data_IF_582341543290
#
_entry.id   IF_582341543290
#
_cell.length_a   1.000
_cell.length_b   1.000
_cell.length_c   1.000
_cell.angle_alpha   90.00
_cell.angle_beta   90.00
_cell.angle_gamma   90.00
#
_symmetry.space_group_name_H-M   'P 1'
#
loop_
_entity.id
_entity.type
_entity.pdbx_description
1 polymer ?
#
# COMPACT_ATOMS: atom_id res chain seq x y z
N UNK A 1 0.89 84.98 -63.00
CA UNK A 1 -0.41 84.33 -63.44
C UNK A 1 -0.23 83.06 -63.23
N UNK A 2 -0.87 82.09 -61.56
CA UNK A 2 -3.06 82.17 -62.55
C UNK A 2 -2.81 81.34 -63.85
N UNK A 3 -3.48 80.11 -63.64
CA UNK A 3 -4.32 79.77 -62.84
C UNK A 3 -4.81 78.13 -62.95
N UNK A 4 -5.18 77.55 -61.74
CA UNK A 4 -5.79 76.23 -61.68
C UNK A 4 -6.57 75.92 -62.79
N UNK A 5 -5.97 74.68 -63.22
CA UNK A 5 -7.29 73.83 -64.23
C UNK A 5 -7.13 72.27 -63.55
N UNK A 6 -7.40 71.87 -62.66
CA UNK A 6 -9.07 70.50 -62.45
C UNK A 6 -8.22 69.05 -63.15
N UNK A 7 -7.54 68.37 -61.82
CA UNK A 7 -8.36 67.52 -61.34
C UNK A 7 -8.03 65.87 -62.15
N UNK A 8 -7.54 64.97 -61.58
CA UNK A 8 -7.69 63.85 -61.52
C UNK A 8 -6.94 62.92 -59.95
N UNK A 9 -7.76 62.83 -59.96
CA UNK A 9 -8.02 61.93 -57.92
C UNK A 9 -8.20 61.37 -58.32
N UNK A 10 -7.61 59.74 -58.45
CA UNK A 10 -8.49 58.48 -57.62
C UNK A 10 -7.47 57.01 -57.66
N UNK A 11 -7.39 56.79 -56.48
CA UNK A 11 -8.15 56.22 -55.37
C UNK A 11 -7.09 55.51 -54.74
N UNK A 12 -6.19 55.66 -53.47
CA UNK A 12 -5.36 54.92 -53.00
C UNK A 12 -6.13 54.03 -51.74
N UNK A 13 -6.47 52.70 -51.58
CA UNK A 13 -7.01 51.78 -50.60
C UNK A 13 -6.65 52.82 -49.16
N UNK A 14 -7.84 51.86 -48.80
CA UNK A 14 -7.37 52.83 -47.28
C UNK A 14 -6.86 51.59 -46.19
N UNK A 15 -5.41 52.16 -46.00
CA UNK A 15 -4.85 51.09 -44.55
C UNK A 15 -6.02 50.78 -43.53
N UNK A 16 -6.36 49.49 -43.74
CA UNK A 16 -6.69 48.81 -42.85
C UNK A 16 -6.41 49.05 -41.74
N UNK A 17 -6.16 49.63 -40.84
CA UNK A 17 -5.51 49.20 -39.36
C UNK A 17 -5.52 47.79 -38.69
N UNK A 18 -4.79 47.47 -38.51
CA UNK A 18 -4.91 46.26 -37.95
C UNK A 18 -5.58 45.44 -36.97
N UNK A 19 -6.48 45.25 -37.34
CA UNK A 19 -7.25 44.54 -36.04
C UNK A 19 -7.07 43.30 -35.80
N UNK A 20 -6.13 42.63 -36.65
CA UNK A 20 -5.26 41.40 -36.73
C UNK A 20 -4.87 40.50 -35.31
N UNK A 21 -4.16 41.10 -34.85
CA UNK A 21 -3.30 40.35 -33.57
C UNK A 21 -4.40 40.55 -32.56
N UNK A 22 -5.25 41.44 -31.83
CA UNK A 22 -6.14 41.42 -30.70
C UNK A 22 -7.04 40.09 -31.57
N UNK A 23 -7.80 40.26 -32.17
CA UNK A 23 -8.84 39.05 -32.28
C UNK A 23 -8.04 37.57 -32.29
N UNK A 24 -6.73 37.61 -32.84
CA UNK A 24 -6.11 35.90 -32.51
C UNK A 24 -5.93 35.60 -31.00
N UNK A 25 -5.52 36.93 -30.54
CA UNK A 25 -4.62 37.11 -29.26
C UNK A 25 -6.25 36.64 -28.62
N UNK A 26 -7.73 37.58 -28.40
CA UNK A 26 -8.18 36.85 -27.21
C UNK A 26 -9.25 35.40 -28.01
N UNK A 27 -9.13 35.36 -29.83
CA UNK A 27 -9.00 33.36 -30.14
C UNK A 27 -8.26 32.52 -29.02
N UNK A 28 -7.14 33.37 -28.94
CA UNK A 28 -6.34 31.98 -28.54
C UNK A 28 -6.34 31.85 -26.75
N UNK A 29 -7.04 33.34 -26.44
CA UNK A 29 -7.46 33.37 -24.82
C UNK A 29 -8.43 32.91 -24.60
N UNK A 30 -10.05 32.48 -25.81
CA UNK A 30 -10.94 31.91 -25.40
C UNK A 30 -11.11 30.78 -25.45
N UNK A 31 -9.68 30.20 -26.65
CA UNK A 31 -10.16 28.98 -26.83
C UNK A 31 -9.03 28.19 -25.20
N UNK A 32 -7.97 28.94 -24.99
CA UNK A 32 -7.56 28.23 -23.74
C UNK A 32 -8.40 28.28 -22.69
N UNK A 33 -8.89 29.16 -22.64
CA UNK A 33 -10.08 29.50 -21.17
C UNK A 33 -11.03 28.03 -21.67
N UNK A 34 -11.77 28.04 -22.57
CA UNK A 34 -12.49 26.76 -23.06
C UNK A 34 -12.00 25.44 -22.67
N UNK A 35 -10.78 25.53 -23.12
CA UNK A 35 -10.11 24.03 -23.24
C UNK A 35 -9.53 23.77 -21.73
N UNK A 36 -9.32 24.44 -20.84
CA UNK A 36 -9.37 25.04 -19.34
C UNK A 36 -10.88 24.62 -18.57
N UNK A 37 -11.62 24.70 -19.08
CA UNK A 37 -13.09 24.90 -18.80
C UNK A 37 -13.62 23.22 -18.72
N UNK A 38 -13.17 22.92 -20.40
CA UNK A 38 -13.36 21.41 -20.82
C UNK A 38 -12.54 20.79 -20.43
N UNK A 39 -11.37 20.66 -20.13
CA UNK A 39 -10.08 19.75 -19.07
C UNK A 39 -10.58 19.44 -17.37
N UNK A 40 -11.29 20.49 -16.74
CA UNK A 40 -11.97 20.68 -15.93
C UNK A 40 -13.29 20.27 -15.36
N UNK A 41 -14.30 20.16 -16.35
CA UNK A 41 -15.48 19.33 -16.93
C UNK A 41 -15.40 18.05 -17.07
N UNK A 42 -14.23 17.84 -18.49
CA UNK A 42 -13.47 16.63 -18.01
C UNK A 42 -13.11 15.48 -17.30
N UNK A 43 -12.46 16.54 -16.09
CA UNK A 43 -11.55 16.10 -15.06
C UNK A 43 -12.65 15.32 -13.80
N UNK A 44 -13.33 16.76 -13.82
CA UNK A 44 -14.88 15.88 -13.33
C UNK A 44 -15.80 15.13 -13.73
N UNK A 45 -15.94 15.52 -14.69
CA UNK A 45 -16.88 13.89 -15.37
C UNK A 45 -15.90 12.58 -15.59
N UNK A 46 -14.84 12.53 -15.42
CA UNK A 46 -13.90 11.20 -15.39
C UNK A 46 -13.77 10.79 -13.81
N UNK A 47 -13.81 11.76 -12.99
CA UNK A 47 -14.03 11.58 -11.44
C UNK A 47 -15.08 10.74 -11.68
N UNK A 48 -16.62 11.38 -11.99
CA UNK A 48 -18.17 10.98 -11.31
C UNK A 48 -18.42 9.75 -12.84
N UNK A 49 -17.67 9.50 -13.36
CA UNK A 49 -18.26 8.36 -14.40
C UNK A 49 -17.23 7.20 -14.13
N UNK A 50 -16.17 7.28 -13.21
CA UNK A 50 -15.10 5.99 -13.00
C UNK A 50 -15.61 5.32 -11.65
N UNK A 51 -16.21 6.10 -10.89
CA UNK A 51 -16.51 5.19 -9.29
C UNK A 51 -17.75 6.14 -8.71
N UNK A 52 -18.78 4.95 -8.31
CA UNK A 52 -19.97 5.23 -8.03
C UNK A 52 -19.79 6.10 -6.30
N UNK A 53 -19.98 7.03 -6.12
CA UNK A 53 -20.03 7.74 -4.51
C UNK A 53 -20.26 6.90 -3.75
N UNK A 54 -21.68 5.63 -4.02
CA UNK A 54 -21.64 4.74 -3.11
C UNK A 54 -20.95 3.48 -3.03
N UNK A 55 -20.20 2.84 -3.75
CA UNK A 55 -18.59 2.02 -4.14
C UNK A 55 -17.98 2.21 -3.39
N UNK A 56 -17.25 3.87 -3.30
CA UNK A 56 -16.56 4.21 -2.49
C UNK A 56 -16.93 4.39 -1.05
N UNK A 57 -17.87 4.79 -0.76
CA UNK A 57 -18.42 4.76 0.49
C UNK A 57 -18.42 3.77 1.44
N UNK A 58 -19.05 2.55 0.46
CA UNK A 58 -19.07 1.09 1.24
C UNK A 58 -17.84 0.41 1.22
N UNK A 59 -16.45 0.60 0.11
CA UNK A 59 -14.97 0.33 -0.04
C UNK A 59 -14.55 1.01 1.61
N UNK A 60 -14.70 2.20 2.04
CA UNK A 60 -13.66 2.37 3.20
C UNK A 60 -14.89 2.02 4.41
N UNK A 61 -15.57 2.13 4.72
CA UNK A 61 -16.57 1.44 5.65
C UNK A 61 -16.31 -0.33 5.95
N UNK A 62 -16.46 -0.87 5.25
CA UNK A 62 -15.92 -2.48 4.92
C UNK A 62 -14.66 -1.94 4.76
N UNK A 63 -13.75 -1.50 4.90
CA UNK A 63 -12.09 -1.78 5.25
C UNK A 63 -12.21 -1.08 6.58
N UNK A 64 -12.60 -0.13 7.11
CA UNK A 64 -12.48 0.07 8.27
C UNK A 64 -12.62 -0.99 9.46
N UNK A 65 -13.92 -1.99 8.85
CA UNK A 65 -14.69 -3.23 9.87
C UNK A 65 -13.56 -4.16 9.43
N UNK A 66 -12.76 -4.15 8.47
CA UNK A 66 -12.07 -5.37 8.36
C UNK A 66 -10.76 -5.26 8.91
N UNK A 67 -9.81 -3.90 9.00
CA UNK A 67 -8.92 -3.46 10.11
C UNK A 67 -9.18 -3.77 11.46
N UNK A 68 -10.49 -3.20 12.21
CA UNK A 68 -11.26 -4.03 13.16
C UNK A 68 -10.85 -5.12 13.63
N UNK A 69 -11.59 -5.93 12.87
CA UNK A 69 -11.57 -7.71 12.68
C UNK A 69 -10.03 -8.18 12.72
N UNK A 70 -9.00 -7.59 12.43
CA UNK A 70 -8.02 -7.48 12.19
C UNK A 70 -6.95 -7.21 13.51
N UNK A 71 -7.09 -6.21 13.62
CA UNK A 71 -6.61 -5.62 14.97
C UNK A 71 -7.27 -6.19 16.29
N UNK A 72 -8.60 -6.97 16.31
CA UNK A 72 -8.74 -7.44 17.95
C UNK A 72 -8.10 -8.02 18.04
N UNK A 73 -7.40 -9.39 17.20
CA UNK A 73 -6.63 -10.66 17.47
C UNK A 73 -5.33 -10.47 17.80
N UNK A 74 -4.61 -8.88 17.03
CA UNK A 74 -3.26 -8.39 17.49
C UNK A 74 -3.52 -7.74 18.69
N UNK A 75 -4.32 -7.26 19.48
CA UNK A 75 -4.37 -6.90 20.42
C UNK A 75 -4.30 -7.51 21.50
N UNK A 76 -5.42 -9.10 21.22
CA UNK A 76 -6.26 -9.25 22.72
C UNK A 76 -4.86 -11.01 22.57
N UNK A 77 -4.43 -11.22 21.56
CA UNK A 77 -3.48 -12.65 21.42
C UNK A 77 -2.19 -11.91 22.53
N UNK A 78 -1.15 -11.14 22.14
CA UNK A 78 -0.11 -10.80 23.50
C UNK A 78 -1.06 -10.41 24.99
N UNK A 79 -2.18 -9.53 24.97
CA UNK A 79 -2.68 -9.61 26.13
C UNK A 79 -3.19 -10.95 27.39
N UNK A 80 -3.53 -12.03 26.06
CA UNK A 80 -3.96 -13.38 27.32
C UNK A 80 -2.66 -14.05 26.82
N UNK A 81 -1.51 -14.01 26.74
CA UNK A 81 0.02 -14.66 26.73
C UNK A 81 0.81 -14.16 27.88
N UNK A 82 0.39 -12.35 28.02
CA UNK A 82 0.74 -11.86 29.36
C UNK A 82 0.15 -12.45 30.73
N UNK A 83 -1.45 -12.87 30.30
CA UNK A 83 -1.91 -13.08 31.95
C UNK A 83 -1.67 -14.27 32.03
N UNK A 84 -1.63 -15.29 31.02
CA UNK A 84 -0.76 -17.05 31.09
C UNK A 84 0.30 -16.93 31.87
N UNK A 85 1.60 -16.00 31.15
CA UNK A 85 2.73 -15.91 31.98
C UNK A 85 2.56 -15.64 32.90
N UNK A 86 1.98 -14.59 33.81
CA UNK A 86 2.11 -13.90 34.94
C UNK A 86 0.97 -14.65 35.63
N UNK A 87 0.49 -15.57 35.54
CA UNK A 87 -0.15 -16.82 36.40
C UNK A 87 -1.26 -16.67 36.55
N UNK A 88 -2.24 -15.17 35.64
CA UNK A 88 -3.74 -14.91 36.38
C UNK A 88 -4.34 -15.79 35.43
N UNK A 89 -4.05 -15.95 34.38
CA UNK A 89 -5.02 -17.16 34.11
C UNK A 89 -4.66 -18.51 33.79
N UNK A 90 -5.10 -19.25 34.09
CA UNK A 90 -4.70 -21.11 34.13
C UNK A 90 -4.85 -21.95 33.04
N UNK A 91 -5.53 -21.08 31.63
CA UNK A 91 -6.14 -21.79 30.51
C UNK A 91 -5.43 -22.59 29.87
N UNK A 92 -5.85 -23.13 29.18
CA UNK A 92 -4.37 -23.52 28.05
C UNK A 92 -3.61 -23.15 26.74
N UNK A 93 -2.85 -23.45 26.65
CA UNK A 93 -1.79 -22.40 25.00
C UNK A 93 -3.38 -22.35 24.08
N UNK A 94 -3.60 -23.58 24.01
CA UNK A 94 -4.52 -23.28 23.05
C UNK A 94 -5.87 -22.18 23.36
N UNK A 95 -6.34 -22.45 23.97
CA UNK A 95 -7.25 -20.96 24.14
C UNK A 95 -6.86 -19.82 24.60
N UNK A 96 -5.12 -19.64 25.05
CA UNK A 96 -4.69 -18.67 24.94
C UNK A 96 -4.03 -18.01 23.62
N UNK A 97 -4.03 -18.65 22.83
CA UNK A 97 -3.95 -18.54 21.56
C UNK A 97 -4.77 -18.20 20.59
N UNK A 98 -6.11 -17.79 21.20
CA UNK A 98 -7.24 -18.58 20.13
C UNK A 98 -7.20 -17.00 19.27
N UNK A 99 -6.42 -16.28 19.94
CA UNK A 99 -6.91 -14.50 18.79
C UNK A 99 -6.18 -15.24 17.46
N UNK A 100 -4.86 -15.64 17.46
CA UNK A 100 -4.23 -16.10 16.71
C UNK A 100 -4.76 -16.98 15.87
N UNK A 101 -5.48 -18.47 16.39
CA UNK A 101 -6.57 -19.32 15.24
C UNK A 101 -7.16 -18.69 14.17
N UNK A 102 -7.76 -17.21 14.93
CA UNK A 102 -8.82 -16.46 14.43
C UNK A 102 -8.22 -15.57 13.25
N UNK A 103 -7.20 -15.26 13.86
CA UNK A 103 -6.47 -14.54 12.62
C UNK A 103 -6.24 -15.67 10.90
N UNK A 104 -5.47 -16.80 11.97
CA UNK A 104 -4.89 -17.57 10.67
C UNK A 104 -5.78 -18.42 9.81
N UNK A 105 -6.94 -18.44 10.41
CA UNK A 105 -8.41 -18.81 9.59
C UNK A 105 -9.00 -17.66 8.99
N UNK A 106 -8.66 -16.59 9.16
CA UNK A 106 -9.18 -15.55 8.51
C UNK A 106 -8.70 -15.60 6.88
N UNK A 107 -7.23 -15.24 7.79
CA UNK A 107 -5.78 -15.35 6.43
C UNK A 107 -6.13 -16.37 5.54
N UNK A 108 -5.69 -17.98 6.27
CA UNK A 108 -6.46 -19.25 5.40
C UNK A 108 -7.61 -19.10 4.24
N UNK A 109 -8.79 -17.86 4.76
CA UNK A 109 -9.88 -17.80 3.88
C UNK A 109 -9.64 -17.05 3.16
N UNK A 110 -9.17 -15.52 3.03
CA UNK A 110 -8.54 -14.83 2.23
C UNK A 110 -8.02 -14.86 1.28
N UNK A 111 -6.94 -16.32 1.58
CA UNK A 111 -6.03 -16.97 0.42
C UNK A 111 -7.07 -17.71 -0.46
N UNK A 112 -7.64 -18.59 -0.01
CA UNK A 112 -8.59 -19.47 -0.77
C UNK A 112 -9.63 -19.03 -1.62
N UNK A 113 -10.66 -17.53 -0.49
CA UNK A 113 -11.47 -17.16 -1.31
C UNK A 113 -11.74 -15.86 -1.96
N UNK A 114 -10.47 -15.08 -1.71
CA UNK A 114 -10.51 -13.89 -2.35
C UNK A 114 -9.54 -14.10 -3.90
N UNK A 115 -10.95 -13.79 -4.81
CA UNK A 115 -10.18 -13.69 -6.12
C UNK A 115 -9.20 -12.67 -6.22
N UNK A 116 -8.22 -12.84 -6.91
CA UNK A 116 -7.37 -11.59 -6.97
C UNK A 116 -7.91 -10.60 -7.72
N UNK A 117 -7.95 -9.75 -7.36
CA UNK A 117 -8.25 -8.62 -7.90
C UNK A 117 -7.67 -8.27 -9.38
N UNK A 118 -7.89 -8.67 -10.69
CA UNK A 118 -7.84 -8.80 -11.87
C UNK A 118 -6.76 -7.00 -12.27
N UNK A 119 -5.95 -7.34 -12.46
CA UNK A 119 -4.80 -6.13 -12.56
C UNK A 119 -5.82 -5.47 -13.95
N UNK A 120 -6.53 -4.15 -13.73
CA UNK A 120 -7.27 -2.88 -14.90
C UNK A 120 -6.11 -3.35 -16.06
N UNK A 121 -6.12 -4.15 -16.76
CA UNK A 121 -5.25 -4.05 -18.22
C UNK A 121 -5.60 -2.64 -18.29
N UNK A 122 -4.41 -1.64 -18.54
CA UNK A 122 -4.31 -0.36 -18.62
C UNK A 122 -3.60 -0.31 -20.07
N UNK A 123 -3.40 -1.19 -20.92
CA UNK A 123 -2.55 0.05 -21.62
C UNK A 123 -2.83 -0.34 -23.36
N UNK A 124 -3.11 0.71 -23.99
CA UNK A 124 -3.74 1.31 -24.95
C UNK A 124 -2.98 0.78 -26.04
N UNK A 125 -2.65 -0.33 -26.59
CA UNK A 125 -1.35 -0.85 -27.80
C UNK A 125 -2.06 -0.03 -29.23
N UNK A 126 -2.09 1.02 -29.12
CA UNK A 126 -1.97 1.66 -30.50
C UNK A 126 -0.80 1.11 -31.53
N UNK A 127 -1.45 -0.10 -32.06
CA UNK A 127 -0.43 -0.82 -32.96
C UNK A 127 -0.29 0.01 -34.30
N UNK A 128 0.80 1.18 -34.26
CA UNK A 128 1.19 1.04 -35.48
C UNK A 128 2.28 0.78 -35.69
N UNK A 129 1.57 -0.26 -36.86
CA UNK A 129 2.79 -1.28 -37.21
C UNK A 129 2.44 -1.53 -38.67
N UNK A 130 2.72 -0.31 -39.84
CA UNK A 130 2.64 -0.81 -41.15
C UNK A 130 3.83 -1.90 -41.37
N UNK A 131 3.14 -2.93 -41.75
CA UNK A 131 4.06 -4.61 -42.11
C UNK A 131 3.22 -4.35 -43.51
N UNK A 132 4.20 -3.92 -44.74
CA UNK A 132 4.29 -3.89 -46.14
C UNK A 132 4.81 -5.62 -46.64
N UNK A 133 3.75 -6.38 -46.64
CA UNK A 133 3.63 -7.99 -47.23
C UNK A 133 3.10 -8.04 -47.83
N UNK A 134 3.55 -7.93 -49.22
CA UNK A 134 3.15 -8.27 -50.51
C UNK A 134 2.30 -9.22 -50.64
N UNK A 135 1.02 -8.70 -51.55
CA UNK A 135 0.23 -10.04 -51.89
C UNK A 135 0.09 -10.10 -53.57
N UNK A 136 0.78 -11.12 -53.82
CA UNK A 136 0.84 -11.63 -55.20
C UNK A 136 -0.45 -11.18 -55.89
N UNK A 137 -0.21 -10.81 -57.02
CA UNK A 137 -1.71 -10.82 -58.32
C UNK A 137 -1.80 -12.09 -58.45
N UNK A 138 -3.40 -12.85 -58.25
CA UNK A 138 -3.72 -13.33 -58.72
C UNK A 138 -5.42 -13.14 -59.36
N UNK A 139 -6.18 -12.54 -60.38
CA UNK A 139 -7.58 -12.29 -60.80
C UNK A 139 -8.45 -13.24 -60.93
N UNK A 140 -9.48 -13.06 -60.54
CA UNK A 140 -10.47 -13.47 -60.94
C UNK A 140 -12.21 -13.00 -60.34
N UNK A 141 -12.43 -12.06 -60.34
CA UNK A 141 -13.96 -12.01 -60.58
C UNK A 141 -15.10 -12.13 -59.59
N UNK A 142 -15.86 -11.27 -59.69
CA UNK A 142 -17.17 -10.87 -59.23
C UNK A 142 -18.11 -11.39 -58.15
N UNK A 143 -18.98 -10.37 -57.64
CA UNK A 143 -20.27 -10.23 -57.00
C UNK A 143 -20.62 -10.70 -55.65
N UNK A 144 -21.03 -9.76 -54.96
CA UNK A 144 -22.32 -9.59 -53.84
C UNK A 144 -22.58 -10.27 -52.67
N UNK A 145 -22.94 -10.19 -51.64
CA UNK A 145 -23.80 -10.13 -50.59
C UNK A 145 -23.16 -11.68 -50.21
N UNK A 146 -22.75 -11.94 -49.07
CA UNK A 146 -23.42 -12.91 -47.64
C UNK A 146 -22.71 -11.95 -46.32
N UNK A 147 -23.86 -12.20 -45.51
CA UNK A 147 -23.83 -11.83 -44.33
C UNK A 147 -23.57 -12.92 -43.72
N UNK A 148 -22.06 -13.12 -42.92
CA UNK A 148 -21.64 -13.87 -42.32
C UNK A 148 -21.69 -13.54 -40.33
N UNK A 149 -22.51 -13.82 -39.67
CA UNK A 149 -22.91 -13.93 -38.44
C UNK A 149 -21.40 -14.67 -38.26
N UNK A 150 -19.95 -14.25 -37.73
CA UNK A 150 -18.85 -15.19 -36.96
C UNK A 150 -19.73 -14.70 -35.92
N UNK A 151 -20.06 -15.72 -34.59
CA UNK A 151 -20.01 -15.88 -33.46
C UNK A 151 -18.94 -15.99 -32.87
N UNK A 152 -17.96 -14.67 -32.38
CA UNK A 152 -17.21 -14.95 -31.83
C UNK A 152 -17.04 -15.58 -30.42
N UNK A 153 -17.26 -16.56 -29.78
CA UNK A 153 -17.26 -17.11 -28.44
C UNK A 153 -16.21 -16.19 -27.77
N UNK A 154 -16.55 -15.21 -26.98
CA UNK A 154 -15.69 -14.58 -25.96
C UNK A 154 -16.36 -14.96 -24.76
N UNK A 155 -15.26 -16.71 -24.43
CA UNK A 155 -15.30 -17.70 -23.07
C UNK A 155 -13.60 -17.24 -23.27
N UNK A 156 -13.02 -16.39 -23.62
CA UNK A 156 -10.98 -16.57 -23.29
C UNK A 156 -11.30 -16.13 -21.37
N UNK A 157 -12.21 -17.02 -20.99
CA UNK A 157 -11.15 -17.05 -19.68
C UNK A 157 -9.70 -16.72 -19.74
N UNK A 158 -9.51 -15.59 -19.08
CA UNK A 158 -7.78 -14.95 -19.37
C UNK A 158 -8.11 -15.88 -17.53
N UNK A 159 -7.38 -17.21 -17.57
CA UNK A 159 -6.77 -18.15 -16.45
C UNK A 159 -5.66 -17.41 -15.87
N UNK A 160 -6.02 -16.51 -14.54
CA UNK A 160 -5.28 -15.80 -14.18
C UNK A 160 -4.19 -17.53 -13.62
N UNK A 161 -2.91 -17.55 -14.20
CA UNK A 161 -2.06 -18.34 -13.98
C UNK A 161 -2.46 -19.54 -11.77
N UNK A 162 -2.92 -20.37 -11.91
CA UNK A 162 -2.94 -21.15 -10.25
C UNK A 162 -1.91 -21.82 -9.88
N UNK A 163 -0.35 -21.03 -10.37
CA UNK A 163 0.63 -21.70 -9.33
C UNK A 163 1.37 -21.07 -8.34
N UNK A 164 0.42 -19.72 -8.33
CA UNK A 164 0.72 -18.62 -7.32
C UNK A 164 -0.23 -19.43 -5.71
N UNK A 165 -0.87 -19.45 -6.08
CA UNK A 165 -2.36 -20.03 -5.42
C UNK A 165 -2.42 -20.87 -4.55
N UNK A 166 -1.49 -22.16 -5.12
CA UNK A 166 -0.97 -23.36 -4.58
C UNK A 166 0.06 -23.37 -3.24
N UNK A 167 1.21 -22.09 -3.82
CA UNK A 167 2.02 -21.75 -2.91
C UNK A 167 1.44 -20.89 -2.07
N UNK A 168 0.82 -19.77 -2.15
CA UNK A 168 0.04 -19.05 -0.98
C UNK A 168 -0.51 -20.05 0.06
N UNK A 169 -1.01 -20.72 -0.28
CA UNK A 169 -2.01 -21.85 0.40
C UNK A 169 -0.90 -23.03 1.70
N UNK A 170 0.03 -23.30 0.93
CA UNK A 170 1.24 -24.09 1.48
C UNK A 170 1.62 -22.94 2.35
N UNK A 171 2.21 -21.97 1.97
CA UNK A 171 2.55 -20.91 3.07
C UNK A 171 2.34 -20.97 4.22
N UNK A 172 1.03 -20.54 4.27
CA UNK A 172 -0.13 -20.32 5.29
C UNK A 172 -0.19 -21.45 6.17
N UNK A 173 -0.16 -23.04 5.62
CA UNK A 173 -0.70 -23.85 6.22
C UNK A 173 0.72 -24.55 7.54
N UNK A 174 2.14 -24.08 6.32
CA UNK A 174 2.81 -24.32 7.07
C UNK A 174 3.53 -23.32 8.21
N UNK A 175 3.00 -22.13 8.29
CA UNK A 175 2.91 -21.09 9.45
C UNK A 175 1.77 -22.17 10.95
N UNK A 176 0.62 -22.06 10.03
CA UNK A 176 -0.26 -22.63 11.23
C UNK A 176 0.37 -24.05 11.74
N UNK A 177 0.85 -25.22 10.93
CA UNK A 177 1.75 -26.18 11.43
C UNK A 177 3.13 -25.91 12.59
N UNK A 178 3.65 -24.55 12.41
CA UNK A 178 4.63 -24.05 12.88
C UNK A 178 3.82 -23.83 14.21
N UNK A 179 2.87 -22.88 14.41
CA UNK A 179 2.36 -22.44 15.90
C UNK A 179 1.26 -24.14 16.43
N UNK A 180 0.82 -25.15 15.63
CA UNK A 180 0.66 -26.49 16.54
C UNK A 180 1.97 -26.55 17.22
N UNK A 181 2.97 -26.48 16.64
CA UNK A 181 4.09 -27.29 17.20
C UNK A 181 4.16 -26.61 18.77
N UNK A 182 4.38 -25.19 18.26
CA UNK A 182 4.44 -24.29 19.11
C UNK A 182 3.86 -24.25 20.62
N UNK A 183 2.52 -24.63 20.37
CA UNK A 183 1.38 -25.13 20.95
C UNK A 183 1.56 -26.58 22.18
N UNK A 184 1.81 -27.41 21.06
CA UNK A 184 2.23 -28.87 21.81
C UNK A 184 3.22 -28.60 22.76
N UNK A 185 4.23 -27.96 21.90
CA UNK A 185 5.70 -27.59 22.99
C UNK A 185 5.62 -27.14 24.36
N UNK A 186 5.12 -26.00 24.22
CA UNK A 186 4.07 -24.86 25.33
C UNK A 186 3.29 -25.73 26.50
N UNK A 187 2.88 -26.48 25.51
CA UNK A 187 1.90 -27.25 26.71
C UNK A 187 2.79 -28.81 27.12
N UNK A 188 3.80 -28.90 27.44
CA UNK A 188 4.70 -29.93 27.98
C UNK A 188 4.62 -30.98 26.93
N UNK A 189 3.46 -31.35 25.72
CA UNK A 189 3.25 -32.78 25.25
C UNK A 189 4.15 -33.13 24.46
N UNK A 190 4.98 -32.04 24.06
CA UNK A 190 6.43 -32.51 23.02
C UNK A 190 7.67 -31.81 23.45
N UNK A 191 8.61 -33.17 23.81
CA UNK A 191 9.80 -32.59 24.09
C UNK A 191 11.11 -32.12 23.47
N UNK A 192 11.05 -32.13 22.30
CA UNK A 192 11.38 -31.22 20.69
C UNK A 192 12.40 -30.41 20.73
N UNK A 193 13.70 -30.23 20.82
CA UNK A 193 14.05 -28.94 20.37
C UNK A 193 13.46 -27.92 19.81
N UNK A 194 13.59 -27.15 20.14
CA UNK A 194 13.10 -25.59 19.43
C UNK A 194 13.48 -25.50 18.10
N UNK A 195 14.96 -25.76 17.73
CA UNK A 195 15.01 -25.66 16.36
C UNK A 195 14.55 -26.84 15.25
N UNK A 196 14.29 -27.59 15.83
CA UNK A 196 13.83 -28.91 14.76
C UNK A 196 12.12 -28.16 15.07
N UNK A 197 11.61 -28.38 15.91
CA UNK A 197 10.30 -27.23 15.64
C UNK A 197 9.60 -26.78 14.89
N UNK A 198 11.03 -25.42 14.70
CA UNK A 198 10.91 -24.80 13.89
C UNK A 198 10.95 -24.47 12.21
N UNK A 199 11.25 -26.29 12.01
CA UNK A 199 11.74 -26.10 10.31
C UNK A 199 10.50 -25.89 9.46
N UNK A 200 9.25 -25.71 10.03
CA UNK A 200 8.25 -25.81 8.94
C UNK A 200 8.06 -23.92 8.59
N UNK A 201 8.69 -23.33 9.98
CA UNK A 201 8.78 -21.89 9.10
C UNK A 201 10.24 -21.27 8.49
N UNK A 202 11.06 -21.99 8.36
CA UNK A 202 12.41 -22.19 8.27
C UNK A 202 12.03 -22.43 6.14
N UNK A 203 11.42 -23.83 6.10
CA UNK A 203 10.91 -24.00 4.62
C UNK A 203 10.77 -22.57 4.01
N UNK A 204 9.33 -22.18 4.45
CA UNK A 204 8.68 -20.95 4.21
C UNK A 204 9.52 -19.92 3.96
N UNK A 205 9.96 -19.34 4.99
CA UNK A 205 11.45 -18.79 4.61
C UNK A 205 12.58 -18.62 3.36
N UNK A 206 12.92 -19.52 3.39
CA UNK A 206 14.24 -20.01 2.16
C UNK A 206 13.22 -20.52 1.28
N UNK A 207 11.89 -20.89 0.75
CA UNK A 207 11.47 -20.76 -0.40
C UNK A 207 10.95 -18.93 -0.60
N UNK A 208 10.89 -17.96 0.27
CA UNK A 208 10.62 -16.82 -0.20
C UNK A 208 12.25 -16.19 -0.65
N UNK A 209 13.08 -16.68 -0.62
CA UNK A 209 13.95 -16.29 -1.02
C UNK A 209 14.91 -15.16 -0.74
N UNK A 210 14.13 -14.00 -0.37
CA UNK A 210 14.42 -12.53 0.46
C UNK A 210 15.73 -12.57 0.93
N UNK A 211 16.79 -11.60 0.96
CA UNK A 211 17.75 -11.50 2.11
C UNK A 211 16.83 -10.99 3.46
N UNK A 212 15.66 -10.87 3.12
CA UNK A 212 15.30 -10.47 5.01
C UNK A 212 14.72 -10.97 5.17
N UNK A 213 14.13 -12.33 4.74
CA UNK A 213 14.01 -13.70 5.08
C UNK A 213 15.17 -14.47 5.81
N UNK A 214 16.03 -14.49 5.25
CA UNK A 214 17.66 -15.29 5.60
C UNK A 214 18.26 -14.52 7.04
N UNK A 215 17.73 -12.91 6.90
CA UNK A 215 18.13 -12.29 8.21
C UNK A 215 16.76 -13.07 9.34
N UNK A 216 15.75 -13.00 9.00
CA UNK A 216 14.52 -13.40 10.37
C UNK A 216 14.74 -15.07 10.39
N UNK A 217 15.06 -15.89 9.59
CA UNK A 217 15.61 -16.84 9.92
C UNK A 217 16.73 -17.61 10.78
N UNK A 218 18.24 -16.63 10.49
CA UNK A 218 19.04 -16.49 11.51
C UNK A 218 18.73 -15.89 12.65
N UNK A 219 17.96 -15.01 13.24
CA UNK A 219 17.39 -14.64 14.09
C UNK A 219 16.28 -15.57 14.64
N UNK A 220 15.62 -16.43 14.49
CA UNK A 220 14.97 -17.51 14.92
C UNK A 220 15.61 -18.49 15.30
N UNK A 221 16.68 -19.06 14.46
CA UNK A 221 17.57 -19.79 14.76
C UNK A 221 17.84 -19.35 16.13
N UNK A 222 18.60 -18.30 16.17
CA UNK A 222 19.61 -17.80 17.30
C UNK A 222 18.37 -18.10 18.45
N UNK A 223 17.54 -17.59 18.59
CA UNK A 223 16.33 -17.72 19.59
C UNK A 223 16.24 -19.25 19.92
N UNK A 224 15.66 -20.43 18.48
CA UNK A 224 15.66 -21.51 19.23
C UNK A 224 16.77 -22.03 19.92
N UNK A 225 17.84 -22.00 19.35
CA UNK A 225 19.24 -22.73 20.09
C UNK A 225 19.26 -21.98 21.81
N UNK A 226 19.36 -20.80 21.71
CA UNK A 226 18.97 -20.09 23.11
C UNK A 226 18.30 -20.45 24.38
N UNK A 227 16.83 -20.88 23.26
CA UNK A 227 15.65 -21.36 24.33
C UNK A 227 16.23 -22.69 24.62
N UNK A 228 16.52 -23.52 23.51
CA UNK A 228 17.20 -24.79 23.68
C UNK A 228 18.50 -25.22 25.00
N UNK A 229 18.75 -23.58 25.54
CA UNK A 229 20.10 -23.81 26.23
C UNK A 229 21.40 -24.01 25.80
N UNK A 230 21.60 -24.42 24.05
CA UNK A 230 22.89 -24.65 23.65
C UNK A 230 23.54 -23.59 23.27
N UNK A 231 22.97 -22.40 23.12
CA UNK A 231 23.69 -20.82 23.11
C UNK A 231 23.89 -20.14 24.49
N UNK A 232 24.95 -20.05 24.74
CA UNK A 232 25.41 -19.25 26.28
C UNK A 232 25.36 -17.42 25.78
N UNK A 233 24.79 -17.21 24.74
CA UNK A 233 25.24 -15.60 24.01
C UNK A 233 24.34 -14.59 25.03
N UNK A 234 24.63 -13.62 25.22
CA UNK A 234 23.57 -12.76 26.04
C UNK A 234 22.53 -12.69 24.93
N UNK A 235 21.23 -11.96 25.40
CA UNK A 235 19.96 -11.57 24.42
C UNK A 235 20.40 -10.84 23.38
N UNK A 236 21.06 -9.64 23.86
CA UNK A 236 21.46 -8.91 22.81
C UNK A 236 22.57 -9.19 21.94
N UNK A 237 23.13 -10.23 21.71
CA UNK A 237 24.03 -11.21 20.99
C UNK A 237 23.24 -11.72 20.32
N UNK A 238 22.25 -12.45 20.58
CA UNK A 238 20.99 -13.33 20.19
C UNK A 238 20.08 -12.59 19.16
N UNK A 239 19.72 -11.24 19.81
CA UNK A 239 18.89 -10.06 18.74
C UNK A 239 19.87 -9.29 17.92
N UNK A 240 21.08 -9.83 17.62
CA UNK A 240 22.05 -9.23 16.56
C UNK A 240 21.17 -8.23 15.25
N UNK A 241 20.59 -9.57 14.78
CA UNK A 241 20.07 -9.07 13.11
C UNK A 241 19.01 -7.90 13.01
N UNK A 242 18.37 -7.82 14.34
CA UNK A 242 16.95 -6.91 14.56
C UNK A 242 17.56 -5.45 15.05
N UNK A 243 18.88 -5.70 15.50
CA UNK A 243 19.34 -3.77 15.51
C UNK A 243 19.71 -2.93 14.43
N UNK A 244 20.05 -4.43 13.00
CA UNK A 244 20.24 -3.72 12.10
C UNK A 244 18.79 -3.15 11.87
N UNK A 245 17.78 -4.09 11.75
CA UNK A 245 16.25 -3.51 11.67
C UNK A 245 16.43 -1.85 12.27
N UNK A 246 16.42 -1.79 13.69
CA UNK A 246 16.12 -0.76 15.11
C UNK A 246 17.28 0.36 14.70
N UNK A 247 18.72 0.41 13.14
CA UNK A 247 19.33 1.15 13.50
C UNK A 247 19.13 1.65 12.40
N UNK A 248 18.15 1.38 10.96
CA UNK A 248 17.89 1.67 9.92
C UNK A 248 16.08 2.46 10.23
N UNK A 249 15.22 1.61 11.11
CA UNK A 249 14.25 2.56 11.05
C UNK A 249 14.33 3.54 12.66
N UNK A 250 15.20 3.70 13.77
CA UNK A 250 15.04 4.84 14.36
C UNK A 250 16.46 5.88 14.05
N UNK A 251 17.08 5.51 13.13
CA UNK A 251 18.12 6.61 13.22
C UNK A 251 17.98 7.08 11.30
N UNK A 252 18.08 5.92 10.63
CA UNK A 252 17.70 6.02 8.93
C UNK A 252 16.43 7.00 8.03
N UNK A 253 15.55 6.05 8.96
CA UNK A 253 14.19 7.04 8.44
C UNK A 253 13.90 8.40 9.07
N UNK A 254 13.93 8.57 10.35
CA UNK A 254 13.61 10.20 10.38
C UNK A 254 14.79 11.01 9.40
N UNK A 255 15.57 10.26 9.31
CA UNK A 255 16.82 11.41 8.42
C UNK A 255 16.20 11.41 7.02
N UNK A 256 15.39 10.12 6.45
CA UNK A 256 15.26 9.92 5.16
C UNK A 256 13.93 10.61 4.93
N UNK A 257 13.05 10.96 5.59
CA UNK A 257 11.56 11.81 6.43
C UNK A 257 12.10 13.13 6.27
N UNK A 258 12.92 13.64 7.09
CA UNK A 258 13.45 15.00 7.09
C UNK A 258 14.46 15.60 5.64
N UNK A 259 14.76 14.54 4.94
CA UNK A 259 15.21 14.76 3.44
C UNK A 259 14.57 14.98 2.37
N UNK A 260 13.18 14.12 2.58
CA UNK A 260 12.71 13.70 1.72
C UNK A 260 11.40 15.25 1.81
N UNK A 261 11.44 15.56 2.95
CA UNK A 261 10.42 16.74 3.24
C UNK A 261 11.06 18.00 2.88
N UNK A 262 12.24 18.00 2.59
CA UNK A 262 13.03 19.39 2.40
C UNK A 262 13.07 19.97 1.09
N UNK A 263 13.05 18.25 0.56
CA UNK A 263 13.39 18.23 -1.09
C UNK A 263 11.91 18.91 -1.72
N UNK A 264 10.62 18.17 -1.13
CA UNK A 264 9.34 18.09 -1.67
C UNK A 264 9.27 19.38 -1.43
N UNK A 265 9.29 20.22 -0.41
CA UNK A 265 9.23 21.87 -0.22
C UNK A 265 10.18 22.27 -1.13
N UNK A 266 11.43 22.37 -0.72
CA UNK A 266 12.15 22.92 -2.30
C UNK A 266 11.65 23.04 -3.77
N UNK A 267 11.01 21.91 -4.16
CA UNK A 267 9.87 22.09 -5.14
C UNK A 267 9.02 22.79 -5.26
N UNK A 268 8.37 23.01 -4.02
CA UNK A 268 7.08 23.59 -4.58
C UNK A 268 7.76 24.94 -4.15
N UNK A 269 8.52 25.45 -3.61
CA UNK A 269 9.26 26.80 -3.67
C UNK A 269 9.55 27.43 -4.85
N UNK A 270 9.18 26.63 -5.66
CA UNK A 270 10.26 27.16 -7.26
C UNK A 270 8.80 27.91 -7.93
N UNK A 271 7.47 27.48 -7.14
CA UNK A 271 6.46 28.38 -7.53
C UNK A 271 6.19 29.10 -6.81
N UNK A 272 6.32 29.16 -5.74
CA UNK A 272 6.16 30.69 -4.70
C UNK A 272 6.96 31.01 -4.23
N UNK A 273 7.26 32.75 -4.00
CA UNK A 273 8.20 33.60 -4.05
C UNK A 273 8.50 33.18 -2.40
N UNK A 274 7.86 32.49 -1.55
CA UNK A 274 8.58 32.55 0.08
C UNK A 274 9.21 31.32 0.27
N UNK A 275 10.23 31.75 1.25
CA UNK A 275 11.58 30.66 1.47
C UNK A 275 10.78 29.37 2.09
N UNK A 276 11.29 28.50 2.10
CA UNK A 276 10.62 26.94 2.66
C UNK A 276 10.98 27.01 3.69
N UNK A 277 10.03 26.91 4.91
CA UNK A 277 10.64 27.13 6.03
C UNK A 277 10.58 25.55 6.80
N UNK A 278 11.92 25.47 7.70
CA UNK A 278 12.40 24.57 7.73
C UNK A 278 11.44 23.51 9.26
N UNK A 279 10.33 24.05 9.60
CA UNK A 279 9.52 23.37 10.56
C UNK A 279 8.78 22.29 10.07
N UNK A 280 8.30 22.48 9.02
CA UNK A 280 7.91 21.20 8.36
C UNK A 280 8.74 19.65 8.39
N UNK A 281 9.92 20.11 7.81
CA UNK A 281 10.94 18.99 8.06
C UNK A 281 10.96 17.95 9.54
N UNK A 282 11.22 19.18 10.10
CA UNK A 282 11.80 19.07 11.49
C UNK A 282 10.66 18.28 12.05
N UNK A 283 9.78 18.80 11.99
CA UNK A 283 8.64 18.19 12.49
C UNK A 283 7.97 16.65 12.27
N UNK A 284 8.19 16.48 10.77
CA UNK A 284 8.52 15.31 10.19
C UNK A 284 9.07 14.05 10.60
N UNK A 285 10.52 14.77 10.72
CA UNK A 285 11.55 13.79 11.23
C UNK A 285 11.50 13.50 12.76
N UNK A 286 11.28 14.45 13.06
CA UNK A 286 10.25 14.34 15.37
C UNK A 286 9.48 12.99 15.36
N UNK A 287 8.16 13.37 14.24
CA UNK A 287 6.91 12.80 14.30
C UNK A 287 7.17 11.19 14.01
N UNK A 288 8.61 10.52 13.17
CA UNK A 288 9.14 9.81 12.50
C UNK A 288 9.75 8.93 13.20
N UNK A 289 10.59 9.79 14.10
CA UNK A 289 11.37 9.39 15.41
C UNK A 289 10.45 8.60 16.31
N UNK A 290 9.80 9.35 16.87
CA UNK A 290 8.72 9.13 17.93
C UNK A 290 7.80 8.32 17.63
N UNK A 291 7.41 7.71 16.42
CA UNK A 291 6.49 6.54 15.43
C UNK A 291 8.05 5.42 15.87
N UNK A 292 8.72 5.69 15.52
CA UNK A 292 9.75 4.64 15.37
C UNK A 292 10.28 3.95 16.64
N UNK A 293 10.63 4.91 17.82
CA UNK A 293 11.09 4.83 18.96
C UNK A 293 9.76 3.70 19.92
N UNK A 294 8.83 4.12 19.71
CA UNK A 294 7.38 3.62 20.05
C UNK A 294 7.22 2.08 19.34
N UNK A 295 7.34 1.70 17.98
CA UNK A 295 7.22 0.60 17.36
C UNK A 295 8.08 -0.07 17.76
N UNK A 296 9.69 0.28 18.32
CA UNK A 296 10.38 -0.46 18.66
C UNK A 296 10.95 -0.66 19.93
N UNK A 297 10.14 0.10 20.80
CA UNK A 297 10.00 0.04 22.62
C UNK A 297 10.04 -1.26 23.02
N UNK A 298 8.42 -1.94 22.27
CA UNK A 298 8.32 -3.24 23.03
C UNK A 298 9.24 -4.31 23.07
N UNK A 299 10.32 -4.20 21.83
CA UNK A 299 10.86 -5.19 22.02
C UNK A 299 12.28 -4.96 22.34
N UNK A 300 12.69 -3.30 22.81
CA UNK A 300 13.88 -3.27 23.92
C UNK A 300 13.55 -3.26 24.95
N UNK A 301 12.40 -3.19 25.79
CA UNK A 301 11.89 -3.87 26.82
C UNK A 301 11.61 -5.31 27.17
N UNK A 302 11.12 -5.83 26.11
CA UNK A 302 11.52 -7.55 26.18
C UNK A 302 12.99 -8.39 26.21
N UNK A 303 13.91 -7.56 25.40
CA UNK A 303 15.34 -7.86 25.72
C UNK A 303 15.90 -7.44 27.47
N UNK A 304 15.26 -6.39 27.69
CA UNK A 304 16.19 -5.92 28.74
C UNK A 304 15.46 -6.67 29.78
N UNK A 305 14.19 -7.14 30.19
CA UNK A 305 13.44 -8.20 30.68
C UNK A 305 14.26 -9.35 30.77
N UNK A 306 14.73 -9.81 29.19
CA UNK A 306 15.09 -11.00 29.07
C UNK A 306 16.50 -11.09 29.62
N UNK A 307 17.06 -10.28 29.51
CA UNK A 307 18.83 -9.70 29.86
C UNK A 307 18.94 -10.04 31.47
N UNK A 308 17.97 -9.23 32.30
CA UNK A 308 17.76 -8.51 33.93
C UNK A 308 16.87 -8.97 34.87
N UNK A 309 15.86 -9.67 33.73
CA UNK A 309 14.77 -10.22 34.68
C UNK A 309 13.79 -9.15 35.58
N UNK A 310 14.54 -7.61 35.76
CA UNK A 310 13.45 -6.80 36.57
C UNK A 310 12.40 -6.25 35.85
N UNK A 311 11.88 -6.21 35.11
CA UNK A 311 10.66 -5.88 34.85
C UNK A 311 9.05 -6.88 34.65
N UNK A 312 8.68 -6.21 34.91
CA UNK A 312 7.19 -6.77 34.89
C UNK A 312 6.78 -6.88 33.69
N UNK A 313 5.90 -8.39 33.14
CA UNK A 313 6.00 -8.22 31.99
C UNK A 313 4.74 -7.50 31.48
N UNK A 314 4.49 -6.86 32.60
CA UNK A 314 2.55 -5.82 31.49
C UNK A 314 3.79 -4.65 31.33
N UNK A 315 5.24 -3.84 31.79
CA UNK A 315 5.11 -2.81 31.22
C UNK A 315 6.11 -3.43 30.19
N UNK A 316 6.28 -4.56 29.71
CA UNK A 316 7.25 -4.48 28.30
C UNK A 316 6.03 -4.68 26.93
N UNK A 317 4.68 -5.33 27.38
CA UNK A 317 3.66 -4.62 26.55
C UNK A 317 2.67 -3.50 25.97
N UNK A 318 3.47 -2.68 27.44
CA UNK A 318 2.41 -1.18 27.36
C UNK A 318 2.79 -0.33 26.26
N UNK A 319 3.79 -0.15 25.31
CA UNK A 319 4.30 0.51 24.73
C UNK A 319 3.33 0.05 23.28
N UNK A 320 3.31 -1.56 23.23
CA UNK A 320 2.77 -1.92 22.30
C UNK A 320 1.19 -1.84 21.79
N UNK A 321 0.65 -1.83 22.97
CA UNK A 321 -1.00 -1.35 23.07
C UNK A 321 -1.16 -0.06 23.26
N UNK A 322 -0.07 0.75 23.35
CA UNK A 322 0.07 2.40 22.85
C UNK A 322 -0.17 2.63 21.28
N UNK A 323 0.95 2.15 20.90
CA UNK A 323 0.99 2.21 19.35
C UNK A 323 0.15 1.43 18.63
N UNK A 324 -0.59 0.42 19.22
CA UNK A 324 -1.65 -0.19 18.39
C UNK A 324 -2.81 0.76 18.97
N UNK A 325 -3.21 0.96 20.14
CA UNK A 325 -4.29 2.30 20.17
C UNK A 325 -4.30 3.35 19.48
N UNK A 326 -3.23 3.74 18.87
CA UNK A 326 -2.57 5.06 18.30
C UNK A 326 -3.14 4.50 16.93
N UNK A 327 -2.40 3.40 15.90
CA UNK A 327 -3.04 3.09 15.13
C UNK A 327 -4.43 2.96 14.54
N UNK A 328 -4.85 2.21 15.74
CA UNK A 328 -6.46 2.02 15.91
C UNK A 328 -7.26 3.21 15.52
N UNK A 329 -7.10 4.47 16.16
CA UNK A 329 -7.76 6.05 16.45
C UNK A 329 -7.57 6.83 14.86
N UNK A 330 -6.25 6.54 14.49
CA UNK A 330 -6.54 6.92 13.05
C UNK A 330 -6.76 6.13 12.04
N UNK A 331 -7.05 5.12 12.09
CA UNK A 331 -8.13 3.54 11.10
C UNK A 331 -9.30 4.34 11.92
N UNK A 332 -9.95 4.81 12.84
CA UNK A 332 -11.30 4.86 13.09
C UNK A 332 -11.59 6.13 12.87
N UNK A 333 -10.96 7.13 12.98
CA UNK A 333 -10.76 8.42 12.66
C UNK A 333 -10.87 8.72 10.97
N UNK A 334 -9.91 7.96 10.42
CA UNK A 334 -10.49 7.46 8.68
C UNK A 334 -11.47 7.63 8.16
N UNK A 335 -11.93 6.42 9.12
CA UNK A 335 -13.26 5.81 8.47
C UNK A 335 -14.41 6.61 9.12
N UNK A 336 -14.14 6.91 10.31
CA UNK A 336 -15.53 8.11 10.09
C UNK A 336 -15.77 9.92 9.68
N UNK A 337 -14.21 9.88 9.56
CA UNK A 337 -14.36 10.86 8.31
C UNK A 337 -14.44 10.74 6.98
N UNK A 338 -14.36 9.23 6.53
CA UNK A 338 -15.45 8.88 5.40
C UNK A 338 -16.72 8.99 5.18
N UNK A 339 -17.15 8.61 6.16
CA UNK A 339 -18.48 8.27 6.34
C UNK A 339 -19.42 9.19 6.61
N UNK A 340 -18.75 10.72 6.88
CA UNK A 340 -19.23 11.81 7.23
C UNK A 340 -19.18 13.09 5.98
N UNK A 341 -18.06 12.29 5.17
CA UNK A 341 -18.05 13.10 3.72
C UNK A 341 -19.16 12.53 3.28
N UNK A 342 -19.51 11.37 3.22
CA UNK A 342 -20.71 10.28 1.94
C UNK A 342 -21.74 11.06 2.07
N UNK A 343 -21.98 11.21 3.65
CA UNK A 343 -23.31 11.56 4.00
C UNK A 343 -23.90 13.15 3.81
N UNK A 344 -23.07 14.30 3.58
CA UNK A 344 -22.92 15.75 3.20
C UNK A 344 -22.82 15.66 1.65
N UNK A 345 -22.59 14.65 0.88
CA UNK A 345 -22.76 14.66 -0.37
C UNK A 345 -24.65 14.21 -1.16
N UNK A 346 -25.09 13.06 -0.15
CA UNK A 346 -26.52 13.06 -0.34
C UNK A 346 -27.09 14.30 -0.22
N UNK A 347 -26.77 14.71 0.89
CA UNK A 347 -27.96 16.08 1.30
C UNK A 347 -28.00 17.52 0.28
N UNK A 348 -27.04 17.45 -0.82
CA UNK A 348 -26.91 18.20 -1.73
C UNK A 348 -27.48 17.69 -3.19
N UNK A 349 -28.85 17.68 -3.49
CA UNK A 349 -29.40 17.51 -4.35
C UNK A 349 -30.58 18.24 -4.30
#
# INVERSE_FOLDING_TARGET
>A
MQEESQALLAKAPPQRASTVPIVRQMSSLAENTNQANVNKHVEVVLTTVGVDPADTFTGSFVYSLVVLIIAVPLFLGPLLVYFKIDGIVTWSWWMVLLPLWIFNALWLYATCFMKGIAPVDREDHFDDSVDVTNVDVHTTTDTSTQTEVVEVDATTTVETKPENRIFNVFVVLMYILTEVFVCLKLEGSITWHWVALMTPYYLVALMQGNCAAFANVGQVVLIATKLDGTLSWSWNGVFFPYWIGVVVGVVLAPLGVYAATKYSMAQASIDDEQPPSLFWPVVGAISSFVLAVATFSPFLLLMYKLNWGELATVVVFIPYFVVLTLVFLVVLVAGLTSLCRGVKEDNVV
#
